data_IF_444052365856
#
_entry.id   IF_444052365856
#
_cell.length_a   1.000
_cell.length_b   1.000
_cell.length_c   1.000
_cell.angle_alpha   90.00
_cell.angle_beta   90.00
_cell.angle_gamma   90.00
#
_symmetry.space_group_name_H-M   'P 1'
#
loop_
_entity.id
_entity.type
_entity.pdbx_description
1 polymer ?
#
# COMPACT_ATOMS: atom_id res chain seq x y z
N UNK A 1 -10.30 -22.47 41.10
CA UNK A 1 -9.53 -21.40 40.29
C UNK A 1 -8.38 -21.52 39.27
N UNK A 2 -6.67 -21.42 40.36
CA UNK A 2 -5.68 -21.40 39.24
C UNK A 2 -5.67 -22.82 38.51
N UNK A 3 -5.98 -23.76 38.63
CA UNK A 3 -6.05 -25.03 37.32
C UNK A 3 -6.66 -24.40 36.40
N UNK A 4 -7.65 -23.64 36.48
CA UNK A 4 -8.70 -23.58 35.43
C UNK A 4 -8.26 -22.09 34.70
N UNK A 5 -7.41 -21.03 35.40
CA UNK A 5 -6.63 -19.68 34.44
C UNK A 5 -5.61 -20.99 33.77
N UNK A 6 -4.85 -21.75 34.10
CA UNK A 6 -3.89 -22.45 33.44
C UNK A 6 -4.45 -23.20 32.57
N UNK A 7 -5.74 -24.07 32.78
CA UNK A 7 -6.31 -24.68 31.32
C UNK A 7 -6.63 -23.69 30.30
N UNK A 8 -7.37 -22.49 30.51
CA UNK A 8 -7.44 -21.40 29.43
C UNK A 8 -6.37 -20.92 28.91
N UNK A 9 -5.27 -20.29 30.38
CA UNK A 9 -3.98 -20.08 29.31
C UNK A 9 -3.45 -21.32 28.19
N UNK A 10 -3.25 -22.43 28.55
CA UNK A 10 -2.68 -23.65 27.21
C UNK A 10 -3.78 -23.59 26.15
N UNK A 11 -5.01 -23.60 26.49
CA UNK A 11 -5.54 -23.41 25.72
C UNK A 11 -5.91 -22.90 24.59
N UNK A 12 -5.62 -20.97 25.08
CA UNK A 12 -5.05 -19.61 24.67
C UNK A 12 -3.86 -20.48 23.50
N UNK A 13 -2.76 -20.08 23.97
CA UNK A 13 -1.29 -20.88 23.60
C UNK A 13 -1.33 -21.92 22.54
N UNK A 14 -2.79 -22.89 22.52
CA UNK A 14 -2.80 -24.11 21.48
C UNK A 14 -3.74 -23.59 20.52
N UNK A 15 -4.61 -22.58 20.39
CA UNK A 15 -5.36 -22.12 19.67
C UNK A 15 -4.77 -20.88 18.56
N UNK A 16 -3.62 -20.42 18.92
CA UNK A 16 -2.55 -19.34 18.05
C UNK A 16 -2.65 -19.56 16.92
N UNK A 17 -3.33 -18.81 15.80
CA UNK A 17 -2.87 -19.26 14.36
C UNK A 17 -1.99 -18.52 13.85
N UNK A 18 -0.86 -18.78 13.19
CA UNK A 18 0.24 -18.30 12.41
C UNK A 18 -0.49 -17.78 11.04
N UNK A 19 -0.55 -16.91 10.73
CA UNK A 19 -0.54 -15.97 9.67
C UNK A 19 0.64 -15.22 8.95
N UNK A 20 1.61 -16.63 8.00
CA UNK A 20 2.71 -15.88 7.37
C UNK A 20 1.89 -15.08 5.79
N UNK A 21 2.21 -14.01 5.69
CA UNK A 21 2.34 -13.35 4.56
C UNK A 21 4.13 -13.35 3.38
N UNK A 22 3.74 -13.85 2.80
CA UNK A 22 5.03 -14.12 1.87
C UNK A 22 4.89 -13.28 0.97
N UNK A 23 6.21 -12.73 1.01
CA UNK A 23 6.97 -11.38 0.04
C UNK A 23 7.96 -11.49 -1.08
N UNK A 24 7.68 -10.85 -1.99
CA UNK A 24 8.49 -11.03 -3.34
C UNK A 24 9.01 -9.64 -3.15
N UNK A 25 10.53 -9.88 -3.65
CA UNK A 25 11.43 -8.74 -3.82
C UNK A 25 11.45 -8.37 -5.47
N UNK A 26 11.18 -6.85 -5.46
CA UNK A 26 11.29 -6.85 -7.00
C UNK A 26 12.89 -6.09 -7.14
N UNK A 27 12.94 -5.96 -8.63
CA UNK A 27 13.97 -4.98 -8.84
C UNK A 27 14.00 -3.16 -8.56
N UNK A 28 14.61 -2.78 -7.94
CA UNK A 28 14.25 -1.08 -7.60
C UNK A 28 14.32 -0.84 -8.33
N UNK A 29 13.91 0.84 -8.31
CA UNK A 29 13.92 1.41 -9.02
C UNK A 29 15.37 2.49 -9.18
N UNK A 30 16.45 2.43 -8.64
CA UNK A 30 17.82 2.52 -8.50
C UNK A 30 18.53 1.31 -9.60
N UNK A 31 18.46 0.13 -9.53
CA UNK A 31 18.61 -0.98 -10.32
C UNK A 31 18.02 -0.73 -11.99
N UNK A 32 16.71 -0.20 -11.78
CA UNK A 32 16.49 -0.47 -13.06
C UNK A 32 16.93 0.81 -14.13
N UNK A 33 16.49 2.05 -13.65
CA UNK A 33 17.40 3.42 -13.74
C UNK A 33 18.73 3.30 -13.87
N UNK A 34 19.78 2.26 -13.17
CA UNK A 34 21.06 2.39 -13.51
C UNK A 34 21.41 1.77 -14.76
N UNK A 35 20.70 0.86 -14.68
CA UNK A 35 20.65 -0.52 -15.88
C UNK A 35 20.31 0.64 -17.74
N UNK A 36 19.24 1.65 -17.38
CA UNK A 36 19.17 2.74 -18.26
C UNK A 36 19.92 3.61 -18.54
N UNK A 37 20.88 3.90 -18.16
CA UNK A 37 21.65 5.11 -17.65
C UNK A 37 20.93 6.46 -17.21
N UNK A 38 20.00 6.36 -16.75
CA UNK A 38 19.27 7.12 -15.94
C UNK A 38 18.91 7.45 -14.75
N UNK A 39 20.26 7.11 -13.98
CA UNK A 39 19.76 7.06 -12.48
C UNK A 39 19.98 8.72 -12.35
N UNK A 40 21.23 9.38 -12.68
CA UNK A 40 21.43 10.33 -12.20
C UNK A 40 20.41 11.70 -12.16
N UNK A 41 19.77 11.84 -13.75
CA UNK A 41 19.17 12.79 -13.96
C UNK A 41 18.04 12.63 -13.23
N UNK A 42 17.33 11.19 -12.94
CA UNK A 42 16.53 10.83 -11.94
C UNK A 42 16.78 11.51 -10.20
N UNK A 43 17.75 11.27 -10.12
CA UNK A 43 18.20 11.73 -8.35
C UNK A 43 18.48 13.10 -8.59
N UNK A 44 19.01 13.97 -9.77
CA UNK A 44 18.50 15.89 -9.80
C UNK A 44 17.50 16.31 -9.55
N UNK A 45 16.50 15.73 -10.72
CA UNK A 45 15.25 16.01 -10.31
C UNK A 45 14.75 15.73 -8.82
N UNK A 46 14.91 14.55 -8.35
CA UNK A 46 14.41 14.02 -6.39
C UNK A 46 15.37 15.14 -5.46
N UNK A 47 16.33 15.57 -6.14
CA UNK A 47 17.43 16.61 -5.58
C UNK A 47 16.51 18.15 -5.62
N UNK A 48 16.14 18.38 -6.53
CA UNK A 48 15.64 19.32 -6.69
C UNK A 48 14.16 19.39 -5.80
N UNK A 49 13.57 18.57 -5.90
CA UNK A 49 11.95 18.40 -4.90
C UNK A 49 12.23 18.14 -3.26
N UNK A 50 13.30 17.82 -3.04
CA UNK A 50 14.04 17.70 -1.53
C UNK A 50 14.30 19.02 -1.27
N UNK A 51 15.29 20.09 -2.25
CA UNK A 51 15.05 21.79 -1.99
C UNK A 51 13.96 22.37 -2.23
N UNK A 52 13.32 21.95 -2.91
CA UNK A 52 11.98 23.10 -3.12
C UNK A 52 11.04 22.08 -1.69
N UNK A 53 11.10 21.38 -1.03
CA UNK A 53 10.21 21.10 -0.14
C UNK A 53 9.88 21.73 1.60
N UNK A 54 9.45 23.25 1.55
CA UNK A 54 9.38 24.08 2.85
C UNK A 54 8.92 24.14 4.11
N UNK A 55 7.63 23.10 3.88
CA UNK A 55 6.59 22.65 4.96
C UNK A 55 6.48 21.40 5.88
N UNK A 56 6.76 20.34 5.10
CA UNK A 56 5.93 19.38 6.00
C UNK A 56 7.39 18.14 6.62
N UNK A 57 8.43 18.58 5.76
CA UNK A 57 9.59 17.90 6.63
C UNK A 57 10.12 19.02 7.90
N UNK A 58 9.71 20.31 7.87
CA UNK A 58 10.46 20.96 8.71
C UNK A 58 10.48 20.94 10.38
N UNK A 59 9.35 20.07 10.58
CA UNK A 59 9.33 19.72 12.29
C UNK A 59 9.98 18.43 12.62
N UNK A 60 10.58 17.62 11.57
CA UNK A 60 11.42 16.49 12.11
C UNK A 60 13.30 16.37 11.76
N UNK A 61 13.81 16.52 13.00
CA UNK A 61 15.77 16.82 12.86
C UNK A 61 16.08 15.59 11.71
N UNK A 62 15.28 14.67 11.29
CA UNK A 62 16.01 13.66 10.42
C UNK A 62 15.79 14.02 9.28
N UNK A 63 16.73 14.15 8.52
CA UNK A 63 15.97 14.10 6.65
C UNK A 63 16.59 12.51 7.01
N UNK A 64 15.15 12.08 6.57
CA UNK A 64 15.31 10.03 5.95
C UNK A 64 14.77 10.73 4.39
N UNK A 65 15.94 10.58 3.73
CA UNK A 65 15.73 10.65 2.11
C UNK A 65 15.77 9.14 1.49
N UNK A 66 14.37 8.84 0.96
CA UNK A 66 14.03 7.47 -0.43
C UNK A 66 14.91 7.79 -1.23
N UNK A 67 15.69 6.92 -1.33
CA UNK A 67 16.63 6.52 -2.60
C UNK A 67 15.98 5.25 -3.73
N UNK A 68 15.20 4.84 -3.47
CA UNK A 68 14.36 3.93 -4.42
C UNK A 68 15.37 2.53 -3.99
N UNK A 69 15.88 2.18 -3.05
CA UNK A 69 16.72 1.18 -3.25
C UNK A 69 16.18 -0.39 -2.56
N UNK A 70 15.33 -0.72 -2.10
CA UNK A 70 14.48 -2.29 -2.00
C UNK A 70 13.46 -1.94 -1.83
N UNK A 71 12.75 -2.50 -2.77
CA UNK A 71 11.26 -2.71 -2.29
C UNK A 71 10.84 -4.24 -2.08
N UNK A 72 9.73 -4.63 -1.38
CA UNK A 72 9.43 -6.20 -1.26
C UNK A 72 7.65 -5.77 -0.84
N UNK A 73 7.14 -6.49 -2.01
CA UNK A 73 5.86 -6.55 -2.09
C UNK A 73 4.74 -7.90 -1.64
N UNK A 74 4.07 -7.32 -1.49
CA UNK A 74 2.69 -8.20 -1.22
C UNK A 74 1.50 -8.69 -2.07
N UNK A 75 0.84 -9.67 -2.40
CA UNK A 75 -0.16 -9.92 -2.97
C UNK A 75 -1.07 -9.87 -2.23
N UNK A 76 -2.34 -8.85 -2.59
CA UNK A 76 -3.29 -8.68 -1.28
C UNK A 76 -4.89 -8.56 -2.21
N UNK A 77 -6.00 -9.55 -2.06
CA UNK A 77 -7.06 -8.97 -2.62
C UNK A 77 -7.99 -8.14 -1.93
N UNK A 78 -8.94 -7.28 -2.86
CA UNK A 78 -9.76 -6.85 -1.78
C UNK A 78 -11.51 -6.89 -2.58
N UNK A 79 -12.07 -6.86 -1.96
CA UNK A 79 -13.64 -7.17 -2.26
C UNK A 79 -14.11 -8.97 -2.33
N UNK A 80 -15.63 -8.93 -2.75
CA UNK A 80 -15.92 -10.30 -2.89
C UNK A 80 -16.90 -10.67 -4.12
N UNK A 81 -16.56 -11.48 -5.32
CA UNK A 81 -15.03 -11.93 -5.06
C UNK A 81 -13.37 -11.07 -5.31
N UNK A 82 -12.29 -11.72 -4.97
CA UNK A 82 -11.29 -11.01 -4.46
C UNK A 82 -11.00 -10.38 -5.69
N UNK A 83 -10.54 -9.19 -5.72
CA UNK A 83 -9.78 -8.22 -7.16
C UNK A 83 -8.02 -8.25 -6.00
N UNK A 84 -7.37 -8.53 -7.17
CA UNK A 84 -6.19 -8.93 -6.82
C UNK A 84 -5.05 -7.32 -7.13
N UNK A 85 -4.37 -7.02 -5.80
CA UNK A 85 -3.64 -6.32 -5.90
C UNK A 85 -1.96 -6.66 -5.40
N UNK A 86 -0.72 -5.58 -5.93
CA UNK A 86 0.31 -5.64 -5.21
C UNK A 86 0.32 -5.13 -4.54
N UNK A 87 0.97 -4.86 -3.62
CA UNK A 87 1.22 -3.66 -2.40
C UNK A 87 2.18 -3.27 -1.59
N UNK A 88 2.73 -2.33 -1.46
CA UNK A 88 3.97 -2.34 -0.23
C UNK A 88 3.69 -2.38 0.59
N UNK A 89 4.24 -3.10 1.49
CA UNK A 89 4.51 -3.72 2.74
C UNK A 89 4.76 -2.50 4.06
N UNK A 90 4.22 -1.06 3.97
CA UNK A 90 5.11 -0.23 4.85
C UNK A 90 4.62 -0.10 6.08
N UNK A 91 6.04 0.06 7.09
CA UNK A 91 5.41 -0.03 8.14
C UNK A 91 5.75 1.72 8.68
N UNK A 92 5.79 2.41 7.63
CA UNK A 92 6.31 4.00 7.93
C UNK A 92 4.72 4.60 7.87
N UNK A 93 3.80 3.87 7.10
CA UNK A 93 2.20 4.20 7.38
C UNK A 93 1.48 3.68 8.42
N UNK A 94 0.10 3.85 8.39
CA UNK A 94 -1.02 3.12 8.43
C UNK A 94 -2.13 2.99 7.73
N UNK A 95 -2.14 3.30 6.13
CA UNK A 95 -3.32 3.32 5.92
C UNK A 95 -3.19 2.78 4.45
N UNK A 96 -4.11 1.96 3.82
CA UNK A 96 -4.22 1.34 3.01
C UNK A 96 -4.81 1.94 1.57
N UNK A 97 -4.54 2.47 0.59
CA UNK A 97 -5.40 2.34 -0.59
C UNK A 97 -4.68 1.96 -1.63
N UNK A 98 -5.72 1.77 -2.85
CA UNK A 98 -5.26 1.12 -3.91
C UNK A 98 -5.99 1.97 -5.19
N UNK A 99 -5.70 2.18 -6.44
CA UNK A 99 -6.02 2.89 -7.44
C UNK A 99 -7.60 2.08 -7.99
N UNK A 100 -8.46 3.16 -7.73
CA UNK A 100 -10.30 3.32 -8.06
C UNK A 100 -10.01 2.71 -9.68
N UNK A 101 -11.26 2.22 -10.19
CA UNK A 101 -11.74 2.09 -11.80
C UNK A 101 -12.12 3.27 -12.54
N UNK A 102 -12.05 4.80 -11.57
CA UNK A 102 -11.95 6.03 -12.03
C UNK A 102 -10.91 6.08 -12.20
N UNK A 103 -9.71 5.86 -11.74
CA UNK A 103 -8.38 6.69 -11.80
C UNK A 103 -7.73 6.55 -13.45
N UNK A 104 -8.12 7.76 -14.15
CA UNK A 104 -7.71 8.63 -15.58
C UNK A 104 -6.28 8.52 -16.12
N UNK A 105 -5.75 9.45 -14.69
CA UNK A 105 -4.53 9.73 -14.91
C UNK A 105 -3.50 9.04 -15.58
N UNK A 106 -2.08 9.12 -16.14
CA UNK A 106 -1.39 8.44 -16.47
C UNK A 106 -0.81 7.59 -15.68
N UNK A 107 -0.56 7.69 -14.91
CA UNK A 107 0.24 7.23 -13.27
C UNK A 107 -0.60 5.66 -13.02
N UNK A 108 -1.99 6.08 -13.43
CA UNK A 108 -2.82 4.58 -13.28
C UNK A 108 -3.33 3.58 -14.44
N UNK A 109 -2.66 4.21 -15.76
CA UNK A 109 -2.70 3.30 -16.69
C UNK A 109 -2.55 2.07 -16.75
N UNK A 110 -1.49 1.63 -16.09
CA UNK A 110 -0.88 0.54 -16.19
C UNK A 110 -0.95 -0.62 -14.71
N UNK A 111 -1.60 -0.27 -13.92
CA UNK A 111 -2.49 -0.83 -12.44
C UNK A 111 -3.39 -1.26 -13.00
N UNK A 112 -3.83 -2.43 -11.53
CA UNK A 112 -4.79 -2.78 -11.34
C UNK A 112 -5.91 -2.11 -10.56
N UNK A 113 -7.38 -1.85 -10.80
CA UNK A 113 -7.93 -1.02 -10.36
C UNK A 113 -9.23 -1.74 -9.89
N UNK A 114 -9.26 -0.88 -8.52
CA UNK A 114 -10.25 -1.59 -8.05
C UNK A 114 -11.90 -0.96 -8.31
N UNK A 115 -12.90 -2.12 -8.85
CA UNK A 115 -14.08 -1.59 -9.14
C UNK A 115 -15.23 -2.25 -8.31
N UNK A 116 -15.44 -1.02 -7.57
CA UNK A 116 -16.37 -1.30 -6.25
C UNK A 116 -18.15 -1.79 -7.19
N UNK A 117 -18.25 -1.87 -8.10
CA UNK A 117 -19.74 -2.62 -8.66
C UNK A 117 -19.04 -4.38 -8.60
N UNK A 118 -18.12 -4.36 -8.48
CA UNK A 118 -17.62 -6.25 -8.74
C UNK A 118 -17.59 -6.81 -7.48
N UNK A 119 -17.36 -5.64 -6.39
CA UNK A 119 -17.27 -6.44 -5.08
C UNK A 119 -18.83 -6.92 -3.92
N UNK A 120 -19.51 -7.54 -3.81
CA UNK A 120 -20.46 -8.04 -2.57
C UNK A 120 -20.56 -7.51 -1.38
N UNK A 121 -19.34 -7.33 -1.13
CA UNK A 121 -19.11 -6.93 0.07
C UNK A 121 -18.52 -5.21 0.56
N UNK A 122 -18.73 -4.78 -0.83
CA UNK A 122 -18.29 -3.66 -0.41
C UNK A 122 -19.28 -2.37 -0.19
N UNK A 123 -18.71 -1.50 0.69
CA UNK A 123 -19.64 -0.65 1.80
C UNK A 123 -19.24 1.03 1.24
N UNK A 124 -19.87 1.48 0.77
CA UNK A 124 -19.49 3.13 0.48
C UNK A 124 -19.49 3.81 1.43
N UNK A 125 -18.60 4.23 1.51
CA UNK A 125 -18.14 5.28 2.81
C UNK A 125 -18.05 6.75 2.51
N UNK A 126 -17.10 7.19 1.25
CA UNK A 126 -17.35 8.04 0.33
C UNK A 126 -16.83 9.88 0.70
N UNK A 127 -16.05 9.71 2.09
CA UNK A 127 -15.10 10.46 2.51
C UNK A 127 -14.16 10.85 1.70
N UNK A 128 -14.13 12.24 1.38
CA UNK A 128 -12.00 12.12 0.77
C UNK A 128 -11.21 11.89 1.57
N UNK A 129 -10.12 11.62 1.08
CA UNK A 129 -8.75 11.60 2.03
C UNK A 129 -7.38 12.10 0.50
N UNK A 130 -6.38 12.49 1.36
CA UNK A 130 -5.27 12.68 0.59
C UNK A 130 -4.19 13.10 1.06
N UNK A 131 -2.72 12.13 1.14
CA UNK A 131 -1.82 11.89 1.19
C UNK A 131 -0.96 12.26 0.63
N UNK A 132 -0.40 13.64 0.96
CA UNK A 132 1.43 14.46 0.76
C UNK A 132 2.16 13.82 0.47
N UNK A 133 3.29 13.50 -0.55
CA UNK A 133 4.39 12.87 -0.64
C UNK A 133 4.91 13.63 -0.95
N UNK A 134 6.45 13.67 -0.90
CA UNK A 134 7.59 14.75 -1.31
C UNK A 134 7.69 15.09 -2.73
N UNK A 135 6.92 14.52 -3.43
CA UNK A 135 7.45 14.26 -5.32
C UNK A 135 6.07 14.54 -5.71
N UNK A 136 4.71 14.63 -4.65
CA UNK A 136 2.98 14.82 -5.45
C UNK A 136 2.61 14.12 -4.17
N UNK A 137 0.95 13.90 -4.81
CA UNK A 137 0.17 13.53 -3.90
C UNK A 137 -0.76 12.23 -4.60
N UNK A 138 -1.24 11.35 -3.60
CA UNK A 138 -2.38 10.57 -3.75
C UNK A 138 -3.72 11.11 -3.36
N UNK A 139 -4.94 11.07 -3.89
CA UNK A 139 -6.01 11.43 -3.40
C UNK A 139 -7.35 10.87 -3.90
N UNK A 140 -8.56 10.93 -3.45
CA UNK A 140 -9.78 10.08 -4.05
C UNK A 140 -10.87 10.27 -2.68
N UNK A 141 -11.25 8.98 -2.34
CA UNK A 141 -12.61 8.67 -1.51
C UNK A 141 -12.34 7.24 -0.84
N UNK A 142 -12.85 7.33 0.60
CA UNK A 142 -12.50 6.02 1.38
C UNK A 142 -13.64 5.38 0.92
N UNK A 143 -13.32 4.00 0.93
CA UNK A 143 -14.53 2.96 0.66
C UNK A 143 -14.20 1.77 2.06
N UNK A 144 -15.13 0.90 2.20
CA UNK A 144 -15.06 -0.29 3.09
C UNK A 144 -15.01 -1.19 2.56
N UNK A 145 -14.38 -2.66 2.44
CA UNK A 145 -14.81 -3.87 2.06
C UNK A 145 -13.84 -4.98 2.95
N UNK A 146 -14.11 -6.13 2.01
CA UNK A 146 -12.86 -7.50 2.55
C UNK A 146 -11.74 -7.47 2.00
N UNK A 147 -10.61 -7.42 2.99
CA UNK A 147 -8.99 -7.28 2.57
C UNK A 147 -8.56 -8.74 2.93
N UNK A 148 -7.80 -9.40 2.13
CA UNK A 148 -7.27 -10.52 2.51
C UNK A 148 -6.04 -10.50 2.14
N UNK A 149 -4.69 -10.71 3.29
CA UNK A 149 -3.66 -10.83 2.64
C UNK A 149 -2.75 -12.29 1.83
N UNK A 150 -3.37 -11.74 0.97
CA UNK A 150 -2.83 -13.41 0.27
C UNK A 150 -3.65 -13.70 -0.77
N UNK A 151 -3.39 -14.77 -1.21
CA UNK A 151 -4.37 -15.02 -2.61
C UNK A 151 -5.18 -16.19 -2.38
N UNK A 152 -4.86 -17.43 -1.81
CA UNK A 152 -5.12 -18.40 -1.15
C UNK A 152 -6.01 -18.89 0.18
N UNK A 153 -6.32 -20.01 0.51
CA UNK A 153 -7.45 -20.38 1.45
C UNK A 153 -6.90 -20.01 2.55
N UNK A 154 -5.45 -19.82 3.05
CA UNK A 154 -5.14 -19.96 4.42
C UNK A 154 -4.61 -18.46 4.82
N UNK A 155 -4.88 -18.00 3.78
CA UNK A 155 -4.21 -15.70 4.02
C UNK A 155 -5.29 -15.55 4.91
N UNK A 156 -4.78 -14.56 5.77
CA UNK A 156 -5.48 -13.54 6.79
C UNK A 156 -6.88 -12.99 5.83
N UNK A 157 -8.34 -12.81 6.61
CA UNK A 157 -8.72 -12.19 5.74
C UNK A 157 -9.61 -11.22 6.62
N UNK A 158 -9.65 -9.99 6.58
CA UNK A 158 -10.14 -8.88 7.85
C UNK A 158 -11.13 -8.29 6.92
N UNK A 159 -12.53 -8.47 7.23
CA UNK A 159 -13.45 -7.60 6.87
C UNK A 159 -13.43 -6.86 7.06
N UNK A 160 -14.84 -5.80 6.01
CA UNK A 160 -15.02 -4.49 6.90
C UNK A 160 -13.63 -3.51 7.22
N UNK A 161 -12.41 -4.03 6.24
CA UNK A 161 -11.57 -2.62 6.34
C UNK A 161 -11.50 -1.69 5.65
N UNK A 162 -11.38 -0.44 5.95
CA UNK A 162 -11.08 0.95 5.49
C UNK A 162 -9.74 1.29 4.81
N UNK A 163 -10.35 1.61 3.44
CA UNK A 163 -9.27 2.03 2.78
C UNK A 163 -9.45 3.35 1.66
N UNK A 164 -8.62 3.58 0.93
CA UNK A 164 -8.63 4.47 0.04
C UNK A 164 -8.97 4.09 -1.60
N UNK A 165 -9.57 4.34 -2.02
CA UNK A 165 -10.03 4.47 -3.49
C UNK A 165 -9.60 5.72 -4.38
N UNK A 166 -8.27 5.75 -4.84
CA UNK A 166 -7.27 6.48 -5.52
C UNK A 166 -7.84 7.03 -6.54
N UNK A 167 -8.24 8.32 -7.07
CA UNK A 167 -8.73 8.71 -8.23
C UNK A 167 -7.26 9.06 -8.95
N UNK A 168 -6.47 10.04 -8.18
CA UNK A 168 -5.35 10.22 -8.34
C UNK A 168 -4.75 9.92 -8.13
N UNK A 169 -3.41 10.00 -8.32
CA UNK A 169 -2.22 9.22 -7.78
C UNK A 169 -0.99 10.28 -8.87
N UNK A 170 0.28 11.05 -8.02
CA UNK A 170 1.42 11.46 -8.63
C UNK A 170 2.46 10.46 -9.51
N UNK A 171 2.90 11.48 -10.76
CA UNK A 171 3.36 10.62 -11.87
C UNK A 171 4.83 9.57 -10.94
N UNK A 172 4.64 9.67 -10.22
CA UNK A 172 6.30 8.59 -9.82
C UNK A 172 6.14 7.80 -9.15
N UNK A 173 4.86 7.43 -8.99
CA UNK A 173 3.65 5.88 -9.01
C UNK A 173 3.88 5.28 -10.21
N UNK A 174 3.78 5.57 -11.42
CA UNK A 174 4.17 5.23 -12.87
C UNK A 174 4.45 3.85 -13.03
N UNK A 175 5.42 3.70 -12.32
CA UNK A 175 6.31 2.79 -12.49
C UNK A 175 6.66 1.81 -11.38
N UNK A 176 5.72 2.10 -10.56
CA UNK A 176 5.94 1.17 -8.96
C UNK A 176 4.77 0.56 -9.25
N UNK A 177 4.59 -0.26 -7.88
CA UNK A 177 3.60 -1.38 -7.57
C UNK A 177 2.17 -0.18 -6.81
N UNK A 178 1.18 -0.66 -6.74
CA UNK A 178 0.13 -0.03 -6.63
C UNK A 178 -0.88 -1.07 -5.74
#
# INVERSE_FOLDING_TARGET
MKAVILLFAILGLTLSQVYQHHLRKRDSIRKILGREGKWEEYMETKNLLRMARTSFAAGFPQKVNDYDDSEYVGNITVGTPGQAFEVILDTGSANLWVPDSTCSVSACSKKHKFTSSKSSTWVKNGKSWKITYGTGSANGFLGEDTVKFGTDSSALTVPKCTFGQATSIADFFKNDVI
#
